data_IF_909244288721
#
_entry.id   IF_909244288721
#
_cell.length_a   1.000
_cell.length_b   1.000
_cell.length_c   1.000
_cell.angle_alpha   90.00
_cell.angle_beta   90.00
_cell.angle_gamma   90.00
#
_symmetry.space_group_name_H-M   'P 1'
#
loop_
_entity.id
_entity.type
_entity.pdbx_description
1 polymer ?
#
# COMPACT_ATOMS: atom_id res chain seq x y z
N UNK A 1 1.20 -12.82 0.90
CA UNK A 1 0.79 -11.76 1.63
C UNK A 1 0.55 -12.32 3.04
N UNK A 2 1.04 -11.48 3.98
CA UNK A 2 1.00 -12.07 5.70
C UNK A 2 0.55 -11.02 6.08
N UNK A 3 -0.90 -10.81 6.63
CA UNK A 3 -1.72 -10.08 7.82
C UNK A 3 -1.03 -10.09 9.40
N UNK A 4 -0.97 -9.25 9.45
CA UNK A 4 -0.30 -8.85 10.89
C UNK A 4 -1.66 -8.71 12.09
N UNK A 5 -1.50 -8.94 13.38
CA UNK A 5 -2.19 -8.53 14.10
C UNK A 5 -2.36 -6.66 14.19
N UNK A 6 -3.77 -6.10 13.05
CA UNK A 6 -3.80 -5.00 12.54
C UNK A 6 -4.19 -4.80 11.50
N UNK A 7 -4.59 -4.03 11.68
CA UNK A 7 -5.35 -3.77 9.81
C UNK A 7 -4.39 -3.57 8.77
N UNK A 8 -2.84 -3.35 9.48
CA UNK A 8 -2.21 -3.34 8.23
C UNK A 8 -1.31 -4.02 7.12
N UNK A 9 -1.58 -3.62 5.94
CA UNK A 9 -0.96 -4.76 4.70
C UNK A 9 0.03 -4.17 4.73
N UNK A 10 0.97 -5.80 4.31
CA UNK A 10 2.42 -5.67 3.73
C UNK A 10 2.99 -5.99 2.17
N UNK A 11 3.42 -4.72 2.08
CA UNK A 11 3.47 -4.99 0.61
C UNK A 11 4.99 -4.94 -0.27
N UNK A 12 5.80 -6.20 -0.56
CA UNK A 12 7.00 -6.07 -1.34
C UNK A 12 6.66 -6.29 -2.97
N UNK A 13 7.37 -5.16 -3.46
CA UNK A 13 7.53 -5.47 -4.78
C UNK A 13 8.77 -4.90 -5.29
N UNK A 14 9.65 -5.90 -6.35
CA UNK A 14 10.51 -5.21 -6.78
C UNK A 14 11.54 -4.81 -6.19
N UNK A 15 11.88 -5.24 -4.60
CA UNK A 15 12.89 -5.29 -3.40
C UNK A 15 12.46 -3.55 -2.65
N UNK A 16 11.34 -2.85 -3.03
CA UNK A 16 10.42 -1.99 -2.36
C UNK A 16 9.71 -2.25 -1.81
N UNK A 17 9.56 -1.90 -0.23
CA UNK A 17 8.85 -2.50 0.54
C UNK A 17 7.88 -1.28 1.24
N UNK A 18 6.39 -1.62 1.37
CA UNK A 18 5.77 -0.46 1.94
C UNK A 18 4.78 -0.96 2.61
N UNK A 19 4.16 -0.33 3.68
CA UNK A 19 2.97 -1.01 4.57
C UNK A 19 2.05 0.20 4.56
N UNK A 20 0.87 -0.42 4.53
CA UNK A 20 -0.80 0.27 3.91
C UNK A 20 -1.82 -0.15 4.93
N UNK A 21 -3.12 0.80 5.33
CA UNK A 21 -3.72 0.24 6.15
C UNK A 21 -4.54 -0.03 5.17
N UNK A 22 -5.25 -1.10 5.57
CA UNK A 22 -6.56 -1.81 4.66
C UNK A 22 -7.58 -0.33 5.18
N UNK A 23 -8.12 0.25 4.76
CA UNK A 23 -9.70 0.43 4.42
C UNK A 23 -10.83 -0.64 4.91
N UNK A 24 -11.28 -0.65 6.48
CA UNK A 24 -12.49 -0.80 6.83
C UNK A 24 -13.01 0.11 8.19
N UNK A 25 -14.21 -0.33 8.10
CA UNK A 25 -15.01 -1.02 7.16
C UNK A 25 -15.39 0.12 5.71
N UNK A 26 -15.26 0.86 5.24
CA UNK A 26 -15.48 1.72 3.81
C UNK A 26 -14.60 0.86 2.92
N UNK A 27 -14.98 0.80 1.65
CA UNK A 27 -14.40 0.83 0.68
C UNK A 27 -13.30 1.78 -0.21
N UNK A 28 -13.64 3.23 0.29
CA UNK A 28 -12.96 3.88 -0.14
C UNK A 28 -11.82 3.84 0.73
N UNK A 29 -10.78 4.74 -0.29
CA UNK A 29 -9.42 5.09 0.80
C UNK A 29 -9.02 6.61 0.48
N UNK A 30 -8.35 7.07 1.60
CA UNK A 30 -8.06 8.60 1.16
C UNK A 30 -6.95 8.94 0.75
N UNK A 31 -7.13 10.45 0.03
CA UNK A 31 -6.30 10.72 -1.17
C UNK A 31 -4.84 10.50 -0.68
N UNK A 32 -4.25 10.42 0.48
CA UNK A 32 -3.48 10.22 0.92
C UNK A 32 -2.47 9.64 0.94
N UNK A 33 -3.34 8.22 0.95
CA UNK A 33 -3.10 6.42 0.36
C UNK A 33 -2.99 6.21 -1.04
N UNK A 34 -3.74 7.13 -1.73
CA UNK A 34 -3.53 6.71 -3.16
C UNK A 34 -1.95 7.51 -3.56
N UNK A 35 -1.62 8.13 -3.28
CA UNK A 35 -0.99 9.37 -3.43
C UNK A 35 0.58 8.43 -3.13
N UNK A 36 0.08 7.87 -1.59
CA UNK A 36 1.26 7.02 -0.96
C UNK A 36 1.89 5.72 -1.83
N UNK A 37 0.71 5.13 -2.39
CA UNK A 37 0.47 3.81 -3.36
C UNK A 37 1.17 3.89 -4.46
N UNK A 38 0.84 5.65 -4.95
CA UNK A 38 1.58 5.59 -6.39
C UNK A 38 2.90 5.87 -6.19
N UNK A 39 3.40 6.61 -5.24
CA UNK A 39 4.99 6.58 -4.92
C UNK A 39 5.65 5.47 -4.78
N UNK A 40 5.13 4.44 -4.04
CA UNK A 40 5.21 3.03 -4.08
C UNK A 40 5.74 2.26 -5.23
N UNK A 41 4.73 2.32 -6.46
CA UNK A 41 5.03 1.63 -7.58
C UNK A 41 5.45 2.09 -8.35
N UNK A 42 5.92 3.83 -8.51
CA UNK A 42 7.02 3.99 -8.87
C UNK A 42 8.27 4.05 -8.43
N UNK A 43 8.56 4.00 -7.23
CA UNK A 43 10.02 3.93 -6.52
C UNK A 43 10.05 1.75 -6.67
N UNK A 44 8.95 1.33 -7.10
CA UNK A 44 8.85 -0.31 -7.33
C UNK A 44 9.59 -0.95 -9.12
N UNK A 45 9.75 0.33 -9.59
CA UNK A 45 10.21 0.56 -10.91
C UNK A 45 8.98 0.61 -12.13
N UNK A 46 7.60 0.09 -11.37
CA UNK A 46 6.07 0.53 -12.18
C UNK A 46 5.78 1.65 -12.89
N UNK A 47 5.98 1.68 -14.30
CA UNK A 47 5.47 2.66 -14.98
C UNK A 47 3.89 3.06 -14.59
N UNK A 48 3.70 3.67 -14.63
CA UNK A 48 1.65 4.13 -14.17
C UNK A 48 0.88 4.73 -15.74
#
# INVERSE_FOLDING_TARGET
MSEGRGSRIRIALHGARAVFHRPHPQKETDKGAVVSMRRFLIEAGVKL
#
